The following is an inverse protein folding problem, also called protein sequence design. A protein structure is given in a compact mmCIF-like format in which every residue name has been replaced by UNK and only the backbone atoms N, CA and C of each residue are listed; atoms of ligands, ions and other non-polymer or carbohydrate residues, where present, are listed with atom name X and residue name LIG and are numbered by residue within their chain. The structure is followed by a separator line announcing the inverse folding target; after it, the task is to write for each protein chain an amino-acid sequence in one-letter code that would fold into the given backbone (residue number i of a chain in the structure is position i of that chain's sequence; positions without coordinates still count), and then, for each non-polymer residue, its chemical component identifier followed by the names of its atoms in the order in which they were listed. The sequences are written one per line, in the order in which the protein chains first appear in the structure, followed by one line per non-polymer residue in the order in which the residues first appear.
data_IF_227226294361
#
_entry.id   IF_227226294361
#
_cell.length_a   1.000
_cell.length_b   1.000
_cell.length_c   1.000
_cell.angle_alpha   90.00
_cell.angle_beta   90.00
_cell.angle_gamma   90.00
#
_symmetry.space_group_name_H-M   'P 1'
#
loop_
_entity.id
_entity.type
_entity.pdbx_description
1 polymer ?
#
# COMPACT_ATOMS: atom_id res chain seq x y z
N UNK A 1 0.08 -16.33 1.15
CA UNK A 1 -1.19 -16.48 1.74
C UNK A 1 -2.36 -17.34 1.00
N UNK A 2 -3.62 -17.63 1.51
CA UNK A 2 -4.62 -17.90 0.30
C UNK A 2 -4.50 -16.87 -0.75
N UNK A 3 -5.22 -16.79 -1.91
CA UNK A 3 -6.16 -16.28 -2.65
C UNK A 3 -6.80 -15.15 -2.54
N UNK A 4 -8.15 -15.80 -1.73
CA UNK A 4 -9.10 -14.90 -1.08
C UNK A 4 -8.50 -13.88 -0.06
N UNK A 5 -7.47 -14.71 0.98
CA UNK A 5 -7.00 -13.54 1.88
C UNK A 5 -6.19 -12.04 1.01
N UNK A 6 -5.07 -12.64 -0.33
CA UNK A 6 -4.31 -11.65 -0.35
C UNK A 6 -5.23 -10.40 -1.52
N UNK A 7 -6.41 -11.18 -2.14
CA UNK A 7 -7.57 -9.89 -2.55
C UNK A 7 -7.63 -9.09 -1.55
N UNK A 8 -7.85 -10.05 -0.37
CA UNK A 8 -8.72 -8.63 0.74
C UNK A 8 -7.67 -7.96 1.06
N UNK A 9 -6.73 -8.40 1.38
CA UNK A 9 -5.25 -7.66 1.51
C UNK A 9 -5.28 -6.36 0.62
N UNK A 10 -5.04 -6.87 -0.64
CA UNK A 10 -4.62 -5.91 -1.39
C UNK A 10 -5.74 -4.89 -2.08
N UNK A 11 -6.93 -4.92 -1.77
CA UNK A 11 -7.89 -4.18 -1.35
C UNK A 11 -8.21 -3.38 -0.38
N UNK A 12 -7.60 -4.04 0.83
CA UNK A 12 -7.68 -2.79 1.89
C UNK A 12 -6.56 -2.01 1.95
N UNK A 13 -5.23 -2.67 1.19
CA UNK A 13 -4.20 -1.70 1.18
C UNK A 13 -4.44 -0.25 0.32
N UNK A 14 -4.91 -1.08 -1.14
CA UNK A 14 -5.49 0.38 -1.99
C UNK A 14 -6.44 1.58 -1.36
N UNK A 15 -7.42 1.17 -0.30
CA UNK A 15 -7.94 1.94 0.53
C UNK A 15 -7.47 2.75 1.21
N UNK A 16 -6.23 2.54 1.87
CA UNK A 16 -4.82 3.20 3.10
C UNK A 16 -4.72 4.30 2.07
N UNK A 17 -4.19 3.98 0.97
CA UNK A 17 -2.98 4.26 -0.10
C UNK A 17 -4.05 5.88 -0.47
N UNK A 18 -5.36 5.50 -0.87
CA UNK A 18 -5.85 6.68 -1.23
C UNK A 18 -6.46 7.62 -0.30
N UNK A 19 -6.21 7.37 1.32
CA UNK A 19 -6.64 8.32 1.82
C UNK A 19 -5.22 8.85 2.35
N UNK A 20 -3.90 8.80 1.53
CA UNK A 20 -2.24 9.06 1.74
C UNK A 20 -2.40 10.23 0.77
N UNK A 21 -1.47 11.19 1.23
CA UNK A 21 -0.94 12.02 -0.01
C UNK A 21 -0.16 11.70 -0.85
N UNK A 22 -0.19 12.64 -1.66
CA UNK A 22 0.38 12.00 -2.94
C UNK A 22 2.50 12.03 -2.38
N UNK A 23 2.86 12.40 -1.58
CA UNK A 23 4.50 12.20 -0.91
C UNK A 23 4.23 11.23 -0.01
N UNK A 24 3.55 10.73 0.81
CA UNK A 24 3.32 9.30 0.62
C UNK A 24 3.08 7.66 0.12
N UNK A 25 1.94 8.37 -1.03
CA UNK A 25 2.10 7.31 -1.65
C UNK A 25 3.52 6.90 -3.04
N UNK A 26 4.05 8.32 -2.78
CA UNK A 26 5.34 8.33 -3.64
C UNK A 26 6.24 7.29 -2.56
N UNK A 27 6.30 7.80 -1.30
CA UNK A 27 6.88 6.84 -0.13
C UNK A 27 7.22 5.48 -0.01
N UNK A 28 5.54 5.07 -0.39
CA UNK A 28 4.85 3.40 -0.67
C UNK A 28 5.85 2.67 -1.79
N UNK A 29 5.61 3.91 -2.48
CA UNK A 29 6.29 2.87 -3.93
C UNK A 29 7.73 3.07 -4.22
N UNK A 30 8.47 3.74 -2.86
CA UNK A 30 9.78 3.75 -3.27
C UNK A 30 10.17 2.17 -2.25
N UNK A 31 9.62 2.09 -1.75
CA UNK A 31 9.60 0.92 -0.07
C UNK A 31 9.83 -0.80 -0.88
N UNK A 32 8.16 -0.56 -2.11
CA UNK A 32 7.09 -1.90 -1.86
C UNK A 32 7.46 -1.71 -3.70
N UNK A 33 8.13 -1.01 -4.71
CA UNK A 33 7.30 -0.84 -5.92
C UNK A 33 8.83 -0.62 -6.87
N UNK A 34 9.83 -0.82 -5.90
CA UNK A 34 11.29 -0.85 -6.91
C UNK A 34 11.83 -0.74 -8.38
N UNK A 35 10.88 -1.80 -8.59
CA UNK A 35 11.34 -2.25 -10.51
C UNK A 35 10.09 -1.53 -11.22
N UNK A 36 9.41 -1.19 -10.60
CA UNK A 36 7.62 -0.74 -11.08
C UNK A 36 7.11 0.78 -10.45
N UNK A 37 7.98 1.71 -9.90
CA UNK A 37 7.69 2.82 -9.36
C UNK A 37 6.42 3.60 -10.49
N UNK A 38 6.97 3.73 -11.82
CA UNK A 38 6.04 4.55 -12.71
C UNK A 38 4.42 3.50 -12.60
N UNK A 39 4.33 2.77 -12.38
CA UNK A 39 3.15 2.72 -12.27
C UNK A 39 2.27 3.23 -11.75
N UNK A 40 0.72 3.30 -11.91
CA UNK A 40 -0.29 3.24 -10.87
C UNK A 40 -0.06 2.95 -9.48
N UNK A 41 -0.36 3.51 -8.59
CA UNK A 41 -0.21 3.16 -6.93
C UNK A 41 -0.88 2.06 -6.84
N UNK A 42 -2.57 1.94 -7.83
CA UNK A 42 -3.10 0.58 -7.49
C UNK A 42 -2.25 -0.65 -8.21
N UNK A 43 -1.85 -0.83 -9.40
CA UNK A 43 -0.74 -1.59 -9.58
C UNK A 43 0.40 -1.82 -9.45
N UNK A 44 0.84 -0.87 -8.42
CA UNK A 44 2.50 -1.05 -7.73
C UNK A 44 1.60 -2.22 -6.62
N UNK A 45 0.64 -2.26 -6.13
CA UNK A 45 -0.20 -3.00 -5.18
C UNK A 45 -0.36 -4.76 -5.62
N UNK A 46 -1.17 -4.09 -6.61
CA UNK A 46 -1.23 -5.43 -7.61
C UNK A 46 0.26 -6.11 -7.81
N UNK A 47 0.98 -5.77 -8.30
CA UNK A 47 2.09 -6.86 -8.26
C UNK A 47 3.45 -6.64 -7.21
N UNK A 48 2.79 -6.58 -5.85
CA UNK A 48 3.36 -6.92 -4.60
C UNK A 48 3.58 -8.14 -4.20
N UNK A 49 4.95 -8.45 -3.47
CA UNK A 49 4.72 -9.94 -3.32
C UNK A 49 3.78 -10.17 -1.85
N UNK A 50 2.84 -11.07 -1.84
CA UNK A 50 1.69 -11.58 -0.69
C UNK A 50 2.36 -11.07 0.40
N UNK A 51 3.78 -11.81 0.78
CA UNK A 51 4.72 -11.90 2.21
C UNK A 51 4.83 -10.21 2.64
N UNK A 52 4.44 -9.34 1.55
CA UNK A 52 5.06 -7.96 2.11
C UNK A 52 3.52 -7.10 2.15
N UNK A 53 2.47 -7.87 2.32
CA UNK A 53 1.33 -7.44 2.39
C UNK A 53 0.38 -7.20 3.42
N UNK A 54 0.94 -8.11 4.65
CA UNK A 54 0.42 -7.17 6.31
C UNK A 54 1.37 -6.26 7.11
N UNK A 55 2.68 -6.20 6.10
CA UNK A 55 3.39 -5.11 6.90
C UNK A 55 3.40 -3.69 6.34
N UNK A 56 2.56 -3.93 4.80
CA UNK A 56 2.80 -2.47 3.98
C UNK A 56 1.61 -1.86 4.68
N UNK A 57 0.48 -2.84 4.78
CA UNK A 57 -0.97 -2.19 5.37
C UNK A 57 -0.65 -1.45 6.82
N UNK A 58 -0.10 -2.29 8.00
CA UNK A 58 0.12 -1.59 9.00
C UNK A 58 1.08 -0.59 8.94
N UNK A 59 2.03 -0.03 7.99
CA UNK A 59 2.81 1.22 7.70
C UNK A 59 1.54 2.09 7.46
N UNK A 60 0.63 1.90 6.54
CA UNK A 60 -0.53 2.98 5.74
C UNK A 60 -1.38 3.04 6.94
N UNK A 61 -1.93 2.09 7.47
CA UNK A 61 -2.53 2.47 8.77
C UNK A 61 -2.27 3.56 9.85
N UNK A 62 -0.67 3.37 10.15
CA UNK A 62 0.18 4.26 10.90
C UNK A 62 -0.07 5.89 10.41
N UNK A 63 -0.17 5.84 8.96
CA UNK A 63 0.13 7.02 8.64
C UNK A 63 -1.21 7.71 8.11
N UNK A 64 -2.04 6.98 7.63
CA UNK A 64 -3.41 7.14 7.86
C UNK A 64 -4.02 7.71 9.22
N UNK A 65 -3.78 7.39 10.06
CA UNK A 65 -3.71 7.75 11.50
C UNK A 65 -3.25 8.81 11.57
N UNK A 66 -1.85 9.14 11.57
CA UNK A 66 -1.22 10.89 11.83
C UNK A 66 -1.67 11.26 11.02
N UNK A 67 -2.51 10.66 9.77
CA UNK A 67 -3.18 12.85 8.80
C UNK A 67 -4.42 12.86 9.43
N UNK A 68 -5.15 12.20 10.74
CA UNK A 68 -6.53 12.19 11.45
C UNK A 68 -6.45 13.39 12.28
N UNK A 69 -4.92 12.96 12.95
CA UNK A 69 -4.51 14.00 14.24
C UNK A 69 -4.07 15.12 13.53
N UNK A 70 -3.59 15.70 12.84
CA UNK A 70 -3.26 17.11 11.99
C UNK A 70 -4.45 17.97 11.88
#
# INVERSE_FOLDING_TARGET
MNESLSKMGRDYLKELLSQCTEPQQLMFKRMYAHKYQEKPINECVDLMDDEKIDWAISQCERTVEKNSDL
#
